data_IF_264780111833
#
_entry.id   IF_264780111833
#
_cell.length_a   1.000
_cell.length_b   1.000
_cell.length_c   1.000
_cell.angle_alpha   90.00
_cell.angle_beta   90.00
_cell.angle_gamma   90.00
#
_symmetry.space_group_name_H-M   'P 1'
#
loop_
_entity.id
_entity.type
_entity.pdbx_description
1 polymer ?
#
# COMPACT_ATOMS: atom_id res chain seq x y z
N UNK A 1 10.48 14.24 24.01
CA UNK A 1 10.86 13.06 23.10
C UNK A 1 12.41 13.74 22.25
N UNK A 2 13.21 12.27 21.99
CA UNK A 2 13.90 12.78 21.63
C UNK A 2 14.42 12.86 20.33
N UNK A 3 15.15 13.65 19.58
CA UNK A 3 15.18 13.69 18.41
C UNK A 3 14.78 12.52 17.50
N UNK A 4 15.43 11.05 18.03
CA UNK A 4 15.61 9.93 17.35
C UNK A 4 13.52 9.54 16.97
N UNK A 5 12.91 10.00 17.69
CA UNK A 5 11.54 10.07 18.20
C UNK A 5 10.85 10.77 17.08
N UNK A 6 11.37 11.84 16.47
CA UNK A 6 10.83 12.68 15.48
C UNK A 6 10.94 12.25 14.01
N UNK A 7 9.85 11.88 13.21
CA UNK A 7 9.55 11.99 11.78
C UNK A 7 10.18 12.72 10.73
N UNK A 8 10.46 13.96 11.71
CA UNK A 8 10.95 15.00 10.68
C UNK A 8 12.47 15.04 9.57
N UNK A 9 13.05 14.19 10.80
CA UNK A 9 14.21 13.83 10.22
C UNK A 9 14.18 12.73 8.31
N UNK A 10 13.18 11.96 8.68
CA UNK A 10 13.24 11.37 7.58
C UNK A 10 13.12 12.09 6.09
N UNK A 11 14.00 11.16 5.69
CA UNK A 11 14.83 11.99 4.03
C UNK A 11 14.33 11.23 3.16
N UNK A 12 14.41 9.68 2.88
CA UNK A 12 13.99 8.37 2.26
C UNK A 12 13.36 7.11 2.67
N UNK A 13 12.12 6.82 2.31
CA UNK A 13 11.48 5.38 2.48
C UNK A 13 12.39 4.46 1.56
N UNK A 14 12.08 2.89 1.88
CA UNK A 14 13.17 1.90 1.31
C UNK A 14 11.31 1.14 1.40
N UNK A 15 10.67 0.85 0.25
CA UNK A 15 9.54 -0.43 0.00
C UNK A 15 10.13 -0.91 -0.87
N UNK A 16 9.31 -2.26 -0.62
CA UNK A 16 9.42 -3.50 -1.72
C UNK A 16 7.90 -3.44 -2.43
N UNK A 17 8.14 -3.60 -3.77
CA UNK A 17 7.36 -3.50 -5.06
C UNK A 17 6.09 -4.36 -4.11
N UNK A 18 6.33 -5.87 -4.25
CA UNK A 18 5.45 -6.77 -3.67
C UNK A 18 4.34 -6.41 -2.26
N UNK A 19 4.75 -5.61 -1.40
CA UNK A 19 4.36 -4.87 -0.12
C UNK A 19 3.45 -3.48 -0.82
N UNK A 20 3.59 -3.09 -1.59
CA UNK A 20 2.90 -1.85 -2.21
C UNK A 20 2.05 -2.22 -2.87
N UNK A 21 2.07 -3.57 -3.57
CA UNK A 21 0.70 -4.01 -4.14
C UNK A 21 -0.30 -5.08 -3.37
N UNK A 22 0.22 -5.25 -2.33
CA UNK A 22 -0.22 -6.45 -1.24
C UNK A 22 -0.73 -5.74 -0.98
N UNK A 23 -0.38 -4.32 -0.20
CA UNK A 23 -1.04 -3.27 0.75
C UNK A 23 -1.97 -2.53 -0.38
N UNK A 24 -2.13 -2.07 -1.72
CA UNK A 24 -2.57 -1.66 -2.30
C UNK A 24 -4.20 -2.53 -2.39
N UNK A 25 -3.61 -3.44 -2.94
CA UNK A 25 -4.95 -4.45 -3.42
C UNK A 25 -6.03 -4.91 -2.28
N UNK A 26 -5.03 -5.15 -1.16
CA UNK A 26 -5.72 -4.85 0.26
C UNK A 26 -6.71 -3.53 0.24
N UNK A 27 -6.10 -2.79 0.15
CA UNK A 27 -6.96 -1.27 0.66
C UNK A 27 -8.33 -1.45 -0.17
N UNK A 28 -8.05 -1.52 -1.64
CA UNK A 28 -9.21 -1.88 -2.79
C UNK A 28 -10.04 -2.73 -2.20
N UNK A 29 -10.09 -3.79 -1.81
CA UNK A 29 -10.50 -5.27 -1.37
C UNK A 29 -11.40 -5.03 -0.82
N UNK A 30 -10.44 -4.95 0.60
CA UNK A 30 -11.51 -4.86 2.18
C UNK A 30 -11.56 -3.72 2.70
N UNK A 31 -12.28 -4.07 4.12
CA UNK A 31 -12.25 -2.97 4.78
C UNK A 31 -11.67 -2.43 5.79
N UNK A 32 -10.68 -3.52 5.51
CA UNK A 32 -9.01 -3.74 6.65
C UNK A 32 -7.94 -2.53 6.18
N UNK A 33 -8.13 -1.74 7.31
CA UNK A 33 -7.11 -0.64 6.88
C UNK A 33 -5.39 -1.51 6.87
N UNK A 34 -4.92 -1.49 5.60
CA UNK A 34 -3.28 -2.12 4.88
C UNK A 34 -2.64 -0.84 4.90
N UNK A 35 -1.19 -0.98 5.57
CA UNK A 35 -0.69 0.27 5.40
C UNK A 35 0.74 0.15 5.27
N UNK A 36 1.69 0.86 4.85
CA UNK A 36 3.12 0.48 4.93
C UNK A 36 3.49 1.37 6.02
N UNK A 37 4.01 1.07 7.40
CA UNK A 37 4.51 1.73 8.21
C UNK A 37 6.33 1.59 8.71
N UNK A 38 6.26 2.80 8.63
CA UNK A 38 7.41 3.54 9.49
C UNK A 38 7.98 3.07 10.25
N UNK A 39 8.93 2.35 11.56
CA UNK A 39 8.71 2.08 12.58
C UNK A 39 10.02 2.94 13.27
N UNK A 40 9.90 3.47 14.39
CA UNK A 40 11.20 4.19 14.80
C UNK A 40 12.24 3.37 15.62
N UNK A 41 13.59 3.85 15.71
CA UNK A 41 13.67 5.16 15.99
C UNK A 41 14.07 5.71 14.54
N UNK A 42 13.87 6.86 14.17
CA UNK A 42 14.10 7.38 13.14
C UNK A 42 15.08 8.47 12.58
N UNK A 43 15.34 7.48 11.26
CA UNK A 43 16.79 8.04 10.59
C UNK A 43 16.31 8.63 9.42
N UNK A 44 17.45 9.31 8.94
CA UNK A 44 17.03 9.76 7.18
C UNK A 44 16.68 8.89 6.45
N UNK A 45 16.76 7.59 6.51
CA UNK A 45 16.67 6.64 5.45
C UNK A 45 15.98 5.36 6.21
N UNK A 46 14.57 5.22 5.79
CA UNK A 46 14.13 4.23 6.95
C UNK A 46 13.67 3.31 6.14
N UNK A 47 13.37 1.85 5.73
CA UNK A 47 12.20 1.01 5.15
C UNK A 47 10.79 0.77 5.80
N UNK A 48 9.99 1.51 4.64
CA UNK A 48 8.27 1.06 5.07
C UNK A 48 7.93 -0.51 4.80
N UNK A 49 6.98 -0.87 6.19
CA UNK A 49 6.98 -2.41 5.65
C UNK A 49 5.12 -2.17 6.03
N UNK A 50 5.01 -3.90 4.84
CA UNK A 50 3.54 -3.87 5.04
C UNK A 50 2.94 -3.94 6.67
N UNK A 51 1.88 -3.63 7.42
CA UNK A 51 1.11 -3.68 8.52
C UNK A 51 -0.29 -3.88 8.18
N UNK A 52 -0.96 -4.80 8.73
CA UNK A 52 -2.40 -4.16 9.25
C UNK A 52 -2.75 -3.61 10.28
N UNK A 53 -3.40 -2.46 10.37
CA UNK A 53 -3.56 -1.56 11.46
C UNK A 53 -4.60 -2.79 12.51
N UNK A 54 -4.84 -2.68 13.49
CA UNK A 54 -6.12 -3.40 14.18
C UNK A 54 -6.67 -2.57 15.35
N UNK A 55 -7.72 -2.37 15.12
CA UNK A 55 -8.51 -1.27 16.23
C UNK A 55 -7.76 -1.26 17.42
N UNK A 56 -8.00 0.01 18.14
CA UNK A 56 -6.87 0.36 19.19
C UNK A 56 -4.87 -0.31 19.06
N UNK A 57 -4.63 -0.22 18.26
CA UNK A 57 -3.57 -0.23 18.47
C UNK A 57 -2.40 0.46 18.98
N UNK A 58 -2.61 1.32 18.89
CA UNK A 58 -2.45 3.26 19.34
C UNK A 58 -3.36 3.57 20.25
N UNK A 59 -4.34 3.28 20.48
CA UNK A 59 -4.70 3.57 21.78
C UNK A 59 -4.46 4.41 23.30
N UNK A 60 -5.23 5.42 23.75
CA UNK A 60 -4.62 5.96 25.12
C UNK A 60 -4.19 5.39 25.99
N UNK A 61 -4.16 3.89 26.17
CA UNK A 61 -3.88 3.68 26.96
C UNK A 61 -2.24 2.85 26.88
N UNK A 62 -1.90 2.65 25.75
CA UNK A 62 -0.62 2.78 24.85
C UNK A 62 0.12 4.17 24.92
N UNK A 63 -0.75 5.23 25.23
CA UNK A 63 0.16 6.80 25.56
C UNK A 63 0.71 7.02 26.92
N UNK A 64 0.87 6.07 27.88
CA UNK A 64 1.72 5.58 29.03
C UNK A 64 2.58 5.11 28.73
N UNK A 65 3.03 4.48 27.27
CA UNK A 65 4.50 4.38 26.96
C UNK A 65 4.78 5.44 26.53
N UNK A 66 6.05 5.49 26.72
CA UNK A 66 7.16 6.97 25.78
C UNK A 66 7.83 6.33 24.49
N UNK A 67 7.07 5.26 24.35
CA UNK A 67 7.22 4.50 23.05
C UNK A 67 6.63 5.37 21.47
N UNK A 68 7.90 5.86 20.84
CA UNK A 68 7.12 6.58 19.52
C UNK A 68 6.17 6.07 18.72
N UNK A 69 5.15 6.52 18.33
CA UNK A 69 4.35 6.01 17.30
C UNK A 69 4.86 6.14 15.55
N UNK A 70 4.64 4.54 15.15
CA UNK A 70 4.44 4.50 13.71
C UNK A 70 4.33 5.58 12.86
N UNK A 71 5.05 5.98 11.79
CA UNK A 71 4.21 6.74 10.66
C UNK A 71 3.91 5.51 10.04
N UNK A 72 2.53 5.91 9.28
CA UNK A 72 1.67 5.32 8.55
C UNK A 72 1.62 5.87 6.83
N UNK A 73 2.06 5.21 5.88
CA UNK A 73 1.91 5.21 4.68
C UNK A 73 0.76 5.08 3.62
N UNK A 74 -0.42 5.44 2.96
CA UNK A 74 -1.63 4.83 2.55
C UNK A 74 -0.55 4.37 1.20
N UNK A 75 -0.88 3.07 0.80
CA UNK A 75 0.14 2.30 -0.30
C UNK A 75 -1.03 2.97 -1.41
N UNK A 76 -1.82 3.50 -1.69
CA UNK A 76 -2.45 4.22 -3.19
C UNK A 76 -1.45 5.63 -3.01
N UNK A 77 -1.16 6.59 -2.10
CA UNK A 77 -0.52 7.70 -2.18
C UNK A 77 0.94 7.21 -2.86
N UNK A 78 1.45 6.12 -2.45
CA UNK A 78 2.96 5.70 -3.58
C UNK A 78 2.32 5.17 -4.93
N UNK A 79 1.52 5.29 -5.49
CA UNK A 79 1.03 5.02 -7.09
C UNK A 79 0.46 6.24 -7.82
N UNK A 80 1.11 6.54 -8.93
CA UNK A 80 0.62 7.19 -9.45
C UNK A 80 -0.35 6.99 -10.38
N UNK A 81 -1.17 7.88 -10.55
CA UNK A 81 -2.63 7.13 -11.37
C UNK A 81 -2.98 5.75 -10.69
N UNK A 82 -3.94 5.51 -9.77
CA UNK A 82 -3.81 4.18 -9.07
C UNK A 82 -4.54 3.61 -10.70
N UNK A 83 -4.66 2.66 -10.94
CA UNK A 83 -5.81 1.80 -12.30
C UNK A 83 -6.67 1.38 -11.23
N UNK A 84 -8.06 1.44 -12.10
CA UNK A 84 -9.10 0.71 -10.99
C UNK A 84 -8.99 -1.14 -10.74
N UNK A 85 -9.14 -1.28 -9.97
CA UNK A 85 -9.16 -2.49 -9.58
C UNK A 85 -10.02 -3.76 -10.19
N UNK A 86 -9.63 -4.84 -10.88
CA UNK A 86 -10.24 -5.79 -11.88
C UNK A 86 -11.48 -6.27 -10.80
N UNK A 87 -12.95 -5.98 -11.00
CA UNK A 87 -13.51 -6.69 -10.09
C UNK A 87 -14.19 -7.94 -11.09
N UNK A 88 -14.79 -8.88 -10.29
CA UNK A 88 -15.20 -10.30 -10.98
C UNK A 88 -15.91 -10.07 -11.87
N UNK A 89 -17.29 -9.68 -11.62
CA UNK A 89 -18.37 -9.00 -12.23
C UNK A 89 -17.92 -8.48 -13.85
N UNK A 90 -17.27 -7.66 -13.94
CA UNK A 90 -16.65 -6.99 -15.09
C UNK A 90 -15.66 -8.19 -15.96
N UNK A 91 -14.81 -8.67 -15.28
CA UNK A 91 -14.12 -9.61 -15.76
C UNK A 91 -14.87 -10.76 -16.79
N UNK A 92 -15.84 -10.92 -15.84
CA UNK A 92 -17.20 -11.45 -16.36
C UNK A 92 -17.76 -11.24 -17.88
N UNK A 93 -18.08 -10.20 -17.45
CA UNK A 93 -18.99 -9.18 -18.84
C UNK A 93 -17.94 -8.91 -19.82
N UNK A 94 -16.73 -8.79 -19.70
CA UNK A 94 -15.96 -8.76 -20.51
C UNK A 94 -15.34 -10.12 -21.48
N UNK A 95 -15.65 -10.86 -20.36
CA UNK A 95 -15.06 -12.15 -21.27
C UNK A 95 -16.47 -13.13 -22.17
N UNK A 96 -18.03 -12.51 -21.59
CA UNK A 96 -19.33 -12.67 -22.40
C UNK A 96 -18.85 -12.23 -23.84
N UNK A 97 -18.44 -10.72 -23.64
CA UNK A 97 -18.71 -9.95 -24.51
C UNK A 97 -17.85 -9.97 -25.74
N UNK A 98 -16.18 -10.73 -25.25
CA UNK A 98 -15.20 -10.91 -26.29
C UNK A 98 -15.28 -12.17 -26.87
N UNK A 99 -15.80 -13.34 -25.88
CA UNK A 99 -15.76 -14.56 -26.31
C UNK A 99 -16.51 -14.86 -27.36
N UNK A 100 -16.74 -15.64 -28.92
CA UNK A 100 -17.15 -16.65 -29.58
C UNK A 100 -17.34 -17.88 -29.03
N UNK A 101 -16.77 -18.21 -28.07
CA UNK A 101 -16.90 -19.63 -27.35
C UNK A 101 -17.70 -19.68 -25.74
N UNK A 102 -18.37 -20.82 -25.98
CA UNK A 102 -19.02 -21.10 -24.63
C UNK A 102 -18.39 -20.75 -23.16
N UNK A 103 -19.08 -19.58 -22.52
CA UNK A 103 -18.33 -19.31 -21.06
C UNK A 103 -18.56 -20.39 -20.16
N UNK A 104 -17.54 -20.77 -19.30
CA UNK A 104 -16.96 -21.11 -18.17
C UNK A 104 -16.65 -20.50 -17.21
N UNK A 105 -17.50 -21.16 -15.77
CA UNK A 105 -16.32 -20.60 -14.85
C UNK A 105 -15.41 -20.63 -14.44
N UNK A 106 -14.29 -21.64 -15.15
CA UNK A 106 -13.03 -21.73 -15.22
C UNK A 106 -12.24 -21.22 -15.92
N UNK A 107 -12.90 -21.15 -17.22
CA UNK A 107 -12.21 -20.03 -18.45
C UNK A 107 -12.57 -17.81 -17.29
N UNK A 108 -13.29 -17.66 -16.95
CA UNK A 108 -13.70 -16.78 -16.34
C UNK A 108 -12.94 -16.45 -15.20
N UNK A 109 -12.11 -18.06 -14.08
CA UNK A 109 -11.50 -17.35 -12.82
C UNK A 109 -10.24 -17.61 -13.53
N UNK A 110 -9.49 -18.20 -14.52
CA UNK A 110 -8.42 -17.99 -15.42
C UNK A 110 -8.42 -16.25 -15.88
N UNK A 111 -8.94 -15.68 -16.86
CA UNK A 111 -8.73 -14.96 -17.23
C UNK A 111 -8.90 -13.10 -16.28
N UNK A 112 -10.16 -13.87 -14.72
CA UNK A 112 -10.21 -12.84 -14.05
C UNK A 112 -8.50 -12.63 -13.40
N UNK A 113 -7.70 -14.16 -12.97
CA UNK A 113 -6.18 -14.33 -12.45
C UNK A 113 -5.36 -13.48 -13.42
N UNK A 114 -5.71 -13.33 -14.78
CA UNK A 114 -4.68 -13.15 -15.60
C UNK A 114 -4.86 -11.41 -15.70
N UNK A 115 -5.73 -10.75 -15.58
CA UNK A 115 -6.40 -9.38 -15.66
C UNK A 115 -6.22 -8.78 -14.10
N UNK A 116 -6.06 -9.40 -13.21
CA UNK A 116 -5.30 -8.85 -11.91
C UNK A 116 -3.83 -9.24 -11.63
N UNK A 117 -3.40 -10.21 -12.54
CA UNK A 117 -1.87 -10.53 -12.54
C UNK A 117 -1.61 -8.89 -13.54
N UNK A 118 -1.92 -8.57 -14.85
CA UNK A 118 -1.43 -7.68 -15.44
C UNK A 118 -2.24 -6.04 -14.39
N UNK A 119 -2.99 -6.16 -13.47
CA UNK A 119 -3.22 -5.26 -12.97
C UNK A 119 -2.01 -4.57 -11.97
N UNK A 120 -1.99 -5.95 -11.10
CA UNK A 120 -0.57 -5.69 -10.22
C UNK A 120 0.53 -5.00 -10.93
N UNK A 121 1.14 -5.75 -12.24
CA UNK A 121 2.08 -5.25 -13.15
C UNK A 121 2.28 -3.80 -13.27
N UNK A 122 1.09 -3.71 -13.33
CA UNK A 122 0.88 -2.21 -14.03
C UNK A 122 0.92 -1.02 -12.47
N UNK A 123 0.30 -1.78 -11.09
CA UNK A 123 0.76 -0.47 -10.25
C UNK A 123 2.19 -0.87 -9.80
N UNK A 124 3.36 -1.86 -9.99
CA UNK A 124 4.36 -1.76 -10.01
C UNK A 124 5.15 -1.43 -10.34
N UNK A 125 4.43 -1.09 -12.04
CA UNK A 125 5.33 0.45 -12.70
C UNK A 125 4.95 1.93 -12.33
N UNK A 126 3.99 1.86 -11.58
CA UNK A 126 3.58 3.37 -11.39
C UNK A 126 4.04 3.73 -10.08
N UNK A 127 4.85 2.84 -9.30
CA UNK A 127 5.01 2.92 -7.96
C UNK A 127 5.95 4.68 -8.04
N UNK A 128 5.55 5.53 -7.38
CA UNK A 128 6.39 6.96 -7.49
C UNK A 128 7.74 7.30 -6.71
N UNK A 129 8.50 7.97 -7.18
CA UNK A 129 9.70 8.42 -6.53
C UNK A 129 9.77 8.85 -5.57
N UNK A 130 8.20 9.52 -5.18
CA UNK A 130 8.45 10.61 -4.02
C UNK A 130 7.05 10.73 -3.13
N UNK A 131 6.60 10.49 -1.93
CA UNK A 131 5.48 10.96 -1.28
C UNK A 131 5.61 11.39 -0.05
N UNK A 132 4.37 11.96 0.02
CA UNK A 132 4.11 12.73 1.70
C UNK A 132 3.79 11.87 2.71
N UNK A 133 5.11 11.92 3.95
CA UNK A 133 4.67 10.91 5.35
C UNK A 133 3.78 12.18 6.15
N UNK A 134 2.83 11.77 6.44
CA UNK A 134 1.84 12.85 7.53
C UNK A 134 2.07 11.98 9.00
N UNK A 135 2.05 12.71 9.83
CA UNK A 135 1.82 12.36 11.28
C UNK A 135 1.10 13.58 12.43
N UNK A 136 1.19 13.44 13.81
CA UNK A 136 0.05 14.06 14.58
C UNK A 136 1.01 15.59 14.69
N UNK A 137 2.42 15.83 14.06
CA UNK A 137 3.44 16.72 14.39
C UNK A 137 3.99 17.54 13.31
N UNK A 138 2.89 16.99 11.77
CA UNK A 138 3.38 17.72 10.65
C UNK A 138 3.61 17.01 9.41
N UNK A 139 3.78 17.50 8.52
CA UNK A 139 4.09 16.34 7.31
C UNK A 139 5.03 16.90 5.93
N UNK A 140 6.05 15.97 5.71
CA UNK A 140 7.15 15.99 4.99
C UNK A 140 6.98 15.02 3.52
N UNK A 141 7.50 15.59 2.48
CA UNK A 141 7.70 15.15 1.36
C UNK A 141 9.18 14.13 1.82
N UNK A 142 9.59 13.23 1.03
CA UNK A 142 10.64 12.18 1.39
C UNK A 142 10.87 11.11 -0.32
N UNK A 143 11.81 11.00 -0.26
CA UNK A 143 12.30 10.37 -1.59
C UNK A 143 11.70 8.70 -1.23
N UNK A 144 10.99 8.27 -2.40
CA UNK A 144 10.59 6.14 -2.13
C UNK A 144 12.01 5.77 -2.97
N UNK A 145 12.35 4.82 -2.25
CA UNK A 145 13.27 3.75 -3.01
C UNK A 145 13.05 2.51 -3.04
N UNK A 146 12.64 2.18 -4.05
CA UNK A 146 12.00 0.86 -4.72
C UNK A 146 12.94 -0.42 -3.82
N UNK A 147 12.43 -1.49 -3.54
CA UNK A 147 13.36 -2.59 -3.09
C UNK A 147 13.31 -3.86 -3.65
N UNK A 148 13.89 -4.17 -4.99
CA UNK A 148 14.18 -4.69 -5.99
C UNK A 148 15.62 -5.44 -6.71
#
# INVERSE_FOLDING_TARGET
MSEESDPSGIRSIAVTADDVVTAAERTLRSTDEVVLRVTPPYAGRMRARIHRVREGEYSVTDAESDDPVPVHVDPTELIAELPTYPEPEETEDDLRSASEREYTPERHREYHQQVVEDWREAVRDRIVDETTLEWDGGRKRVAVKRLG
#
